data_IF_960563004450
#
_entry.id   IF_960563004450
#
_cell.length_a   1.000
_cell.length_b   1.000
_cell.length_c   1.000
_cell.angle_alpha   90.00
_cell.angle_beta   90.00
_cell.angle_gamma   90.00
#
_symmetry.space_group_name_H-M   'P 1'
#
loop_
_entity.id
_entity.type
_entity.pdbx_description
1 polymer ?
#
# COMPACT_ATOMS: atom_id res chain seq x y z
N UNK A 1 42.03 27.79 31.64
CA UNK A 1 41.42 27.89 30.74
C UNK A 1 41.10 26.65 30.02
N UNK A 2 41.69 25.12 29.96
CA UNK A 2 41.00 23.98 28.98
C UNK A 2 39.50 23.44 29.43
N UNK A 3 39.35 23.69 31.19
CA UNK A 3 38.38 22.88 31.62
C UNK A 3 36.80 23.52 31.26
N UNK A 4 37.03 24.62 30.71
CA UNK A 4 35.61 25.87 30.05
C UNK A 4 35.66 25.69 29.07
N UNK A 5 36.59 25.47 28.09
CA UNK A 5 36.38 25.23 26.60
C UNK A 5 35.39 23.99 26.33
N UNK A 6 36.30 22.77 27.21
CA UNK A 6 35.23 21.60 27.39
C UNK A 6 33.76 21.36 27.46
N UNK A 7 33.70 22.25 28.90
CA UNK A 7 31.94 22.66 29.25
C UNK A 7 31.29 22.81 28.18
N UNK A 8 31.67 23.85 26.94
CA UNK A 8 31.18 24.77 26.36
C UNK A 8 30.56 23.62 24.93
N UNK A 9 32.22 22.88 24.59
CA UNK A 9 31.78 21.79 23.51
C UNK A 9 30.89 20.78 23.97
N UNK A 10 30.40 20.36 25.05
CA UNK A 10 29.60 19.15 25.88
C UNK A 10 28.01 19.72 25.94
N UNK A 11 27.92 21.60 26.08
CA UNK A 11 26.71 22.01 26.04
C UNK A 11 25.86 22.29 24.42
N UNK A 12 27.34 22.28 23.72
CA UNK A 12 26.70 22.23 22.05
C UNK A 12 26.40 20.98 21.39
N UNK A 13 27.23 19.93 21.82
CA UNK A 13 26.53 18.42 21.44
C UNK A 13 25.03 17.75 22.06
N UNK A 14 24.86 18.88 22.79
CA UNK A 14 23.38 18.38 23.68
C UNK A 14 22.08 19.03 23.53
N UNK A 15 22.41 20.38 22.24
CA UNK A 15 21.14 21.15 21.80
C UNK A 15 20.90 20.32 20.20
N UNK A 16 21.41 18.98 19.63
CA UNK A 16 21.40 18.72 18.26
C UNK A 16 20.02 17.26 18.89
N UNK A 17 19.50 17.22 20.27
CA UNK A 17 18.94 16.54 20.23
C UNK A 17 17.21 16.48 19.21
N UNK A 18 17.21 16.45 18.47
CA UNK A 18 16.12 16.10 17.55
C UNK A 18 14.69 16.52 18.07
N UNK A 19 14.25 18.01 17.27
CA UNK A 19 12.73 17.68 16.82
C UNK A 19 12.85 16.85 15.63
N UNK A 20 12.39 16.34 15.83
CA UNK A 20 11.94 15.09 14.70
C UNK A 20 10.41 16.49 13.95
N UNK A 21 10.89 17.38 13.70
CA UNK A 21 10.22 17.76 12.03
C UNK A 21 10.10 16.64 10.80
N UNK A 22 8.75 16.65 10.64
CA UNK A 22 8.36 16.01 9.52
C UNK A 22 9.52 16.02 8.52
N UNK A 23 9.81 14.98 8.17
CA UNK A 23 10.85 15.18 7.24
C UNK A 23 10.38 15.69 5.95
N UNK A 24 10.82 16.82 5.43
CA UNK A 24 10.94 17.04 3.78
C UNK A 24 12.37 15.90 3.14
N UNK A 25 10.81 14.58 2.60
CA UNK A 25 12.06 13.98 1.87
C UNK A 25 12.86 14.08 0.66
N UNK A 26 12.27 15.09 0.10
CA UNK A 26 12.95 15.43 -1.20
C UNK A 26 12.45 17.08 -1.76
N UNK A 27 13.55 17.81 -2.24
CA UNK A 27 12.83 18.53 -2.77
C UNK A 27 13.79 19.00 -3.96
N UNK A 28 13.34 18.62 -5.26
CA UNK A 28 14.23 18.40 -6.56
C UNK A 28 14.66 20.04 -7.30
N UNK A 29 14.58 20.73 -6.41
CA UNK A 29 14.69 22.67 -6.92
C UNK A 29 15.34 23.49 -5.58
N UNK A 30 16.24 24.15 -5.67
CA UNK A 30 16.51 24.80 -4.38
C UNK A 30 15.57 26.21 -4.78
N UNK A 31 15.15 26.41 -3.68
CA UNK A 31 14.16 27.07 -3.50
C UNK A 31 14.72 28.79 -3.87
N UNK A 32 15.02 28.90 -4.42
CA UNK A 32 16.34 30.06 -4.70
C UNK A 32 15.49 30.99 -5.99
N UNK A 33 14.73 30.32 -7.09
CA UNK A 33 14.17 31.04 -7.87
C UNK A 33 12.72 30.63 -7.89
N UNK A 34 11.64 31.44 -8.34
CA UNK A 34 10.27 31.05 -8.46
C UNK A 34 10.40 30.28 -9.51
N UNK A 35 10.35 28.78 -9.80
CA UNK A 35 10.40 27.85 -10.75
C UNK A 35 9.05 28.20 -11.48
N UNK A 36 8.82 28.64 -12.66
CA UNK A 36 7.35 28.21 -13.65
C UNK A 36 6.97 26.92 -13.95
N UNK A 37 7.66 25.80 -13.55
CA UNK A 37 7.71 24.36 -13.85
C UNK A 37 6.72 23.64 -12.86
N UNK A 38 5.58 22.85 -13.35
CA UNK A 38 4.24 22.69 -12.24
C UNK A 38 5.26 21.76 -11.42
N UNK A 39 4.37 21.82 -10.11
CA UNK A 39 5.21 21.39 -8.70
C UNK A 39 3.83 20.23 -8.65
N UNK A 40 3.90 18.98 -8.15
CA UNK A 40 3.79 17.99 -6.99
C UNK A 40 4.23 17.86 -6.53
N UNK A 41 3.30 18.00 -4.53
CA UNK A 41 3.09 17.60 -3.61
C UNK A 41 2.52 16.25 -2.96
N UNK A 42 3.31 15.33 -2.69
CA UNK A 42 2.70 14.47 -2.07
C UNK A 42 2.80 14.53 -0.53
N UNK A 43 1.34 13.97 0.08
CA UNK A 43 1.58 13.87 1.79
C UNK A 43 0.51 12.37 1.76
N UNK A 44 1.65 11.92 2.92
CA UNK A 44 1.56 10.34 2.67
C UNK A 44 1.14 10.28 4.83
N UNK A 45 0.25 9.37 4.82
CA UNK A 45 0.39 8.77 6.16
C UNK A 45 1.15 8.95 7.15
N UNK A 46 1.74 9.07 8.22
CA UNK A 46 2.39 9.07 9.38
C UNK A 46 3.47 7.84 9.32
N UNK A 47 4.52 7.89 9.02
CA UNK A 47 5.71 7.25 8.90
C UNK A 47 5.66 6.20 7.87
N UNK A 48 5.09 6.32 6.59
CA UNK A 48 5.00 5.55 5.72
C UNK A 48 5.75 5.49 4.53
N UNK A 49 6.57 6.21 4.01
CA UNK A 49 7.96 5.97 3.28
C UNK A 49 8.60 5.59 3.59
N UNK A 50 9.33 4.23 3.23
CA UNK A 50 10.51 3.67 3.81
C UNK A 50 9.87 2.27 3.98
N UNK A 51 8.64 2.15 3.47
CA UNK A 51 7.53 0.63 3.51
C UNK A 51 8.74 -0.55 3.17
N UNK A 52 9.40 -0.05 1.65
CA UNK A 52 9.76 -1.18 0.95
C UNK A 52 8.50 -1.03 0.00
N UNK A 53 7.30 -1.36 0.30
CA UNK A 53 6.42 -1.81 0.06
C UNK A 53 5.10 -0.52 -0.97
N UNK A 54 4.27 -0.33 -1.10
CA UNK A 54 2.56 0.66 -1.33
C UNK A 54 3.24 2.08 -1.26
N UNK A 55 3.95 2.49 -0.12
CA UNK A 55 4.77 3.64 -0.04
C UNK A 55 5.30 4.63 -1.04
N UNK A 56 6.26 3.47 -0.72
CA UNK A 56 8.16 3.48 -2.02
C UNK A 56 6.96 3.27 -3.07
N UNK A 57 6.54 2.60 -3.51
CA UNK A 57 5.83 2.97 -4.98
C UNK A 57 5.60 4.20 -5.06
N UNK A 58 4.58 4.73 -4.69
CA UNK A 58 4.15 6.25 -4.86
C UNK A 58 5.16 6.78 -5.18
N UNK A 59 6.38 7.02 -4.08
CA UNK A 59 7.17 7.84 -4.42
C UNK A 59 8.14 7.42 -5.51
N UNK A 60 8.45 6.24 -6.08
CA UNK A 60 8.91 6.11 -7.35
C UNK A 60 8.19 6.61 -8.64
N UNK A 61 6.83 6.42 -8.54
CA UNK A 61 5.67 6.52 -10.13
C UNK A 61 6.25 8.16 -9.72
N UNK A 62 6.19 8.87 -8.62
CA UNK A 62 6.25 10.59 -8.76
C UNK A 62 7.25 10.98 -9.13
N UNK A 63 8.65 10.38 -8.71
CA UNK A 63 9.80 10.80 -9.10
C UNK A 63 10.11 10.64 -10.32
N UNK A 64 9.20 9.10 -11.07
CA UNK A 64 9.70 8.81 -12.55
C UNK A 64 8.74 10.26 -13.47
N UNK A 65 7.37 10.34 -12.90
CA UNK A 65 7.20 10.91 -13.90
C UNK A 65 7.62 12.58 -13.72
N UNK A 66 8.03 12.82 -12.35
CA UNK A 66 8.59 14.26 -12.25
C UNK A 66 9.70 14.23 -13.73
N UNK A 67 10.74 13.11 -13.87
CA UNK A 67 11.49 12.85 -14.29
C UNK A 67 11.28 13.33 -16.00
N UNK A 68 10.46 12.30 -16.26
CA UNK A 68 9.81 12.57 -17.64
C UNK A 68 9.05 13.72 -17.57
N UNK A 69 8.22 14.79 -17.21
CA UNK A 69 7.89 15.55 -17.73
C UNK A 69 8.77 16.82 -17.24
N UNK A 70 9.39 16.74 -16.68
CA UNK A 70 10.73 18.23 -16.21
C UNK A 70 9.46 18.83 -15.15
N UNK A 71 9.26 18.40 -14.16
CA UNK A 71 8.20 18.83 -12.82
C UNK A 71 9.05 18.70 -11.93
N UNK A 72 8.90 19.71 -11.03
CA UNK A 72 9.15 19.54 -9.51
C UNK A 72 8.61 19.10 -8.45
N UNK A 73 9.03 18.28 -7.42
CA UNK A 73 8.50 17.08 -6.27
C UNK A 73 8.77 18.20 -4.95
N UNK A 74 7.45 17.86 -4.19
CA UNK A 74 7.66 17.93 -2.64
C UNK A 74 6.96 16.61 -2.04
N UNK A 75 7.43 16.05 -0.93
CA UNK A 75 7.35 14.87 -0.61
C UNK A 75 7.18 14.73 0.85
N UNK A 76 6.17 14.78 1.43
CA UNK A 76 5.72 14.83 2.84
C UNK A 76 5.24 13.70 3.74
N UNK A 77 6.18 13.05 4.29
CA UNK A 77 6.28 12.20 5.25
C UNK A 77 6.21 12.49 6.75
N UNK A 78 4.72 13.17 7.29
CA UNK A 78 4.84 13.26 8.51
C UNK A 78 4.49 11.98 9.59
N UNK A 79 5.63 12.73 11.11
CA UNK A 79 5.46 12.01 11.67
C UNK A 79 4.55 11.33 12.49
N UNK A 80 3.32 11.96 12.82
CA UNK A 80 2.16 12.27 13.26
C UNK A 80 0.88 12.49 11.96
N UNK A 81 -0.83 11.68 12.55
CA UNK A 81 -1.44 12.69 11.76
C UNK A 81 -1.96 13.73 11.93
N UNK A 82 -1.99 14.38 13.36
CA UNK A 82 -1.73 15.90 13.38
C UNK A 82 -0.53 16.62 12.39
N UNK A 83 0.04 16.28 12.82
CA UNK A 83 0.95 16.93 11.08
C UNK A 83 0.96 16.70 9.87
N UNK A 84 0.31 15.89 9.46
CA UNK A 84 0.08 15.24 8.44
C UNK A 84 -1.70 16.34 8.13
N UNK A 85 -2.53 16.70 8.58
CA UNK A 85 -3.47 17.54 8.92
C UNK A 85 -3.09 18.76 8.64
N UNK A 86 -1.96 19.55 9.35
CA UNK A 86 -1.55 20.52 9.70
C UNK A 86 -0.63 21.12 8.07
N UNK A 87 -0.19 19.96 7.58
CA UNK A 87 0.41 20.36 6.56
C UNK A 87 -0.47 20.44 5.03
N UNK A 88 -1.82 19.86 5.10
CA UNK A 88 -2.89 19.56 4.70
C UNK A 88 -3.57 20.96 4.52
N UNK A 89 -4.16 21.46 5.68
CA UNK A 89 -4.31 22.53 6.00
C UNK A 89 -3.65 24.16 5.89
N UNK A 90 -2.71 24.20 5.19
CA UNK A 90 -1.59 25.12 5.18
C UNK A 90 -1.13 25.22 3.96
N UNK A 91 -0.99 23.87 2.98
CA UNK A 91 -1.35 23.66 1.47
C UNK A 91 -2.14 24.68 0.96
N UNK A 92 -3.57 23.91 1.87
CA UNK A 92 -4.52 24.23 0.91
C UNK A 92 -5.26 26.01 1.63
N UNK A 93 -4.92 26.30 2.15
CA UNK A 93 -4.80 27.83 2.55
C UNK A 93 -3.82 28.78 1.73
N UNK A 94 -2.90 28.37 1.67
CA UNK A 94 -1.74 29.00 0.57
C UNK A 94 -2.28 28.92 -0.73
N UNK A 95 -2.65 27.63 -1.24
CA UNK A 95 -3.31 27.97 -2.49
C UNK A 95 -4.58 28.72 -2.70
N UNK A 96 -5.37 28.96 -1.57
CA UNK A 96 -6.87 29.67 -1.63
C UNK A 96 -6.80 31.20 -1.90
N UNK A 97 -4.83 31.59 -1.49
CA UNK A 97 -4.37 33.02 -1.95
C UNK A 97 -3.77 32.96 -2.69
N UNK A 98 -3.16 32.13 -3.19
CA UNK A 98 -2.07 32.43 -4.41
C UNK A 98 -2.62 32.66 -5.52
N UNK A 99 -1.88 33.92 -6.18
CA UNK A 99 -1.53 34.78 -7.28
C UNK A 99 -1.06 34.22 -8.06
N UNK A 100 -0.16 33.48 -8.16
CA UNK A 100 0.87 32.80 -9.50
C UNK A 100 0.06 31.89 -9.87
N UNK A 101 0.38 31.79 -11.17
CA UNK A 101 -0.11 30.69 -12.37
C UNK A 101 0.69 29.29 -12.23
N UNK A 102 1.72 29.08 -11.60
CA UNK A 102 2.01 27.69 -11.16
C UNK A 102 1.16 26.43 -11.18
N UNK A 103 1.05 25.83 -11.95
CA UNK A 103 0.34 24.75 -11.59
C UNK A 103 0.98 23.45 -10.85
N UNK A 104 -0.36 22.90 -9.73
CA UNK A 104 0.15 22.06 -8.75
C UNK A 104 -0.57 21.10 -8.50
N UNK A 105 -0.19 19.82 -7.97
CA UNK A 105 -1.18 18.82 -7.92
C UNK A 105 -0.78 18.72 -6.55
N UNK A 106 -1.70 17.95 -5.40
CA UNK A 106 -1.60 17.72 -4.32
C UNK A 106 -1.97 16.17 -4.41
N UNK A 107 -1.42 15.07 -4.40
CA UNK A 107 -1.42 14.02 -4.57
C UNK A 107 -1.50 13.42 -2.64
N UNK A 108 -2.53 12.75 -2.05
CA UNK A 108 -2.89 12.57 -0.94
C UNK A 108 -3.38 10.67 -0.58
N UNK A 109 -2.03 10.15 -0.14
CA UNK A 109 -1.88 9.07 -0.05
C UNK A 109 -2.11 8.13 0.93
N UNK A 110 -3.40 9.09 1.79
CA UNK A 110 -3.28 8.36 3.37
C UNK A 110 -5.39 8.43 3.65
N UNK A 111 -5.40 7.31 4.31
CA UNK A 111 -7.34 6.99 4.21
C UNK A 111 -7.67 7.87 5.75
N UNK A 112 -6.68 8.14 5.67
CA UNK A 112 -6.38 8.98 7.51
C UNK A 112 -7.06 10.43 7.33
N UNK A 113 -7.00 10.92 5.84
CA UNK A 113 -7.47 12.40 6.25
C UNK A 113 -8.70 12.53 5.31
N UNK A 114 -9.02 11.42 5.22
CA UNK A 114 -10.50 11.58 3.99
C UNK A 114 -11.49 12.23 4.57
N UNK A 115 -12.05 12.41 5.75
CA UNK A 115 -13.04 13.39 6.43
C UNK A 115 -12.51 15.00 5.91
N UNK A 116 -11.35 15.20 6.19
CA UNK A 116 -10.97 16.57 5.89
C UNK A 116 -10.68 16.81 4.72
N UNK A 117 -10.32 16.05 3.43
CA UNK A 117 -10.53 16.22 2.66
C UNK A 117 -12.00 16.35 1.51
N UNK A 118 -12.67 15.86 2.47
CA UNK A 118 -14.41 15.50 1.45
C UNK A 118 -15.00 16.93 2.28
N UNK A 119 -14.31 17.46 3.66
CA UNK A 119 -15.01 18.38 4.00
C UNK A 119 -14.47 20.09 3.46
N UNK A 120 -13.01 19.78 2.79
CA UNK A 120 -11.97 21.13 2.45
C UNK A 120 -11.42 21.47 1.36
N UNK A 121 -12.08 20.08 0.63
CA UNK A 121 -11.08 20.00 -1.12
C UNK A 121 -11.94 21.15 -1.76
N UNK A 122 -13.57 21.79 -1.47
CA UNK A 122 -13.70 22.58 -2.47
C UNK A 122 -13.27 24.35 -2.07
N UNK A 123 -11.95 24.14 -1.04
CA UNK A 123 -11.47 25.47 -1.06
C UNK A 123 -9.97 25.76 -2.45
N UNK A 124 -9.43 24.54 -2.74
CA UNK A 124 -9.11 24.69 -3.84
C UNK A 124 -9.64 25.13 -5.34
N UNK A 125 -11.10 24.90 -5.26
CA UNK A 125 -11.71 25.32 -6.33
C UNK A 125 -11.47 27.07 -6.77
N UNK A 126 -11.01 28.02 -5.49
CA UNK A 126 -10.81 29.21 -5.44
C UNK A 126 -9.16 29.66 -6.65
N UNK A 127 -8.29 28.61 -6.68
CA UNK A 127 -7.26 28.40 -7.73
C UNK A 127 -7.44 27.36 -8.94
N UNK A 128 -7.52 28.22 -10.12
CA UNK A 128 -7.49 27.13 -10.93
C UNK A 128 -6.75 26.90 -11.30
N UNK A 129 -5.36 26.99 -11.13
CA UNK A 129 -3.81 25.69 -11.07
C UNK A 129 -3.41 24.66 -9.82
N UNK A 130 -4.57 25.15 -8.98
CA UNK A 130 -4.40 23.75 -8.03
C UNK A 130 -5.26 22.77 -8.15
N UNK A 131 -5.07 21.24 -8.43
CA UNK A 131 -5.54 19.89 -8.22
C UNK A 131 -5.18 19.30 -7.20
N UNK A 132 -5.69 18.40 -6.89
CA UNK A 132 -6.08 17.36 -5.61
C UNK A 132 -6.16 15.92 -6.57
N UNK A 133 -5.53 14.81 -6.28
CA UNK A 133 -5.65 13.62 -6.59
C UNK A 133 -5.84 12.70 -5.04
N UNK A 134 -6.77 12.46 -4.63
CA UNK A 134 -7.14 11.56 -3.39
C UNK A 134 -6.99 9.72 -3.66
N UNK A 135 -5.75 8.77 -2.99
CA UNK A 135 -5.47 7.72 -3.50
C UNK A 135 -6.68 6.51 -2.80
N UNK A 136 -6.27 5.47 -3.23
CA UNK A 136 -6.95 4.86 -2.22
C UNK A 136 -8.98 4.98 -2.01
N UNK A 137 -9.37 5.34 -2.43
CA UNK A 137 -11.05 5.06 -2.39
C UNK A 137 -11.90 5.09 -3.29
N UNK A 138 -12.47 4.28 -3.54
CA UNK A 138 -13.73 3.81 -4.60
C UNK A 138 -14.79 4.89 -4.51
N UNK A 139 -14.98 5.83 -3.42
CA UNK A 139 -15.91 6.85 -3.81
C UNK A 139 -15.23 8.70 -3.98
N UNK A 140 -15.44 9.07 -5.16
CA UNK A 140 -15.48 10.03 -5.93
C UNK A 140 -15.87 11.23 -4.98
N UNK A 141 -14.39 12.41 -4.91
CA UNK A 141 -15.13 13.60 -4.06
C UNK A 141 -16.03 14.46 -4.78
N UNK A 142 -16.84 15.11 -3.52
CA UNK A 142 -17.24 16.24 -4.26
C UNK A 142 -16.78 17.24 -4.41
N UNK A 143 -17.15 18.37 -5.76
CA UNK A 143 -16.38 19.25 -5.81
C UNK A 143 -14.83 19.26 -6.38
N UNK A 144 -13.84 19.56 -6.32
CA UNK A 144 -12.71 19.85 -7.14
C UNK A 144 -11.80 18.77 -6.36
N UNK A 145 -11.16 17.79 -6.95
CA UNK A 145 -10.30 16.98 -7.09
C UNK A 145 -10.46 15.84 -7.92
N UNK A 146 -9.55 15.07 -8.49
CA UNK A 146 -9.38 12.99 -8.67
C UNK A 146 -9.49 12.13 -7.60
N UNK A 147 -10.03 11.69 -7.67
CA UNK A 147 -9.49 9.89 -6.83
C UNK A 147 -9.14 9.16 -7.71
N UNK A 148 -8.58 8.07 -7.39
CA UNK A 148 -8.19 7.18 -7.91
C UNK A 148 -7.80 5.94 -6.95
N UNK A 149 -8.69 4.65 -7.32
CA UNK A 149 -9.12 3.50 -6.63
C UNK A 149 -8.40 2.59 -7.64
N UNK A 150 -7.59 1.44 -6.55
CA UNK A 150 -7.23 0.39 -7.47
C UNK A 150 -7.64 -0.71 -6.32
N UNK A 151 -8.94 -1.27 -7.07
CA UNK A 151 -9.46 -2.69 -6.01
C UNK A 151 -8.39 -3.61 -6.11
N UNK A 152 -8.55 -4.06 -5.39
CA UNK A 152 -7.48 -5.93 -4.75
C UNK A 152 -8.31 -6.77 -4.32
N UNK A 153 -10.36 -6.77 -4.15
CA UNK A 153 -10.42 -7.79 -4.46
C UNK A 153 -9.98 -8.82 -5.26
N UNK A 154 -10.06 -8.49 -6.41
CA UNK A 154 -10.06 -9.70 -7.69
C UNK A 154 -8.54 -10.40 -7.63
N UNK A 155 -7.28 -9.64 -7.17
CA UNK A 155 -6.32 -9.88 -6.94
C UNK A 155 -5.94 -10.71 -5.98
N UNK A 156 -6.31 -10.74 -4.78
CA UNK A 156 -6.82 -11.40 -3.53
C UNK A 156 -7.36 -12.74 -3.98
N UNK A 157 -8.89 -12.56 -4.07
CA UNK A 157 -9.39 -13.45 -4.89
C UNK A 157 -8.49 -14.42 -5.37
N UNK A 158 -7.91 -14.38 -6.86
CA UNK A 158 -7.15 -15.36 -7.45
C UNK A 158 -6.15 -15.53 -6.21
N UNK A 159 -5.53 -15.24 -5.88
CA UNK A 159 -3.97 -15.64 -4.39
C UNK A 159 -4.68 -16.35 -3.79
N UNK A 160 -5.71 -16.14 -2.96
CA UNK A 160 -6.68 -17.39 -2.40
C UNK A 160 -7.08 -18.21 -2.70
N UNK A 161 -7.58 -18.30 -3.93
CA UNK A 161 -7.46 -19.69 -4.85
C UNK A 161 -6.57 -20.59 -4.33
N UNK A 162 -5.10 -19.70 -5.54
CA UNK A 162 -4.18 -20.46 -5.39
C UNK A 162 -3.33 -21.19 -3.91
N UNK A 163 -3.84 -19.66 -3.37
CA UNK A 163 -3.25 -20.24 -1.85
C UNK A 163 -3.64 -21.37 -0.81
N UNK A 164 -5.00 -21.92 -1.47
CA UNK A 164 -5.74 -22.94 -1.18
C UNK A 164 -4.86 -24.39 -1.40
N UNK A 165 -4.54 -24.32 -3.08
CA UNK A 165 -3.75 -25.17 -2.61
C UNK A 165 -2.12 -25.38 -2.51
N UNK A 166 -1.45 -24.51 -2.02
CA UNK A 166 -0.60 -25.00 -1.62
C UNK A 166 -0.57 -24.64 0.41
N UNK A 167 -1.31 -24.12 0.56
CA UNK A 167 -1.80 -24.52 2.21
C UNK A 167 -2.64 -24.22 2.58
N UNK A 168 -3.19 -25.96 3.22
CA UNK A 168 -4.19 -25.91 3.73
C UNK A 168 -5.18 -25.12 5.03
N UNK A 169 -3.91 -24.63 5.92
CA UNK A 169 -3.49 -23.55 7.26
C UNK A 169 -3.42 -22.21 6.46
N UNK A 170 -4.08 -21.03 6.46
CA UNK A 170 -3.56 -19.61 6.58
C UNK A 170 -3.68 -18.65 7.73
N UNK A 171 -2.58 -18.11 8.05
CA UNK A 171 -3.16 -17.16 8.70
C UNK A 171 -2.68 -15.60 7.74
N UNK A 172 -4.08 -14.70 7.70
CA UNK A 172 -4.58 -13.59 7.40
C UNK A 172 -4.07 -12.37 8.42
N UNK A 173 -3.04 -11.68 8.17
CA UNK A 173 -3.16 -10.84 9.17
C UNK A 173 -3.54 -9.19 8.61
N UNK A 174 -3.86 -8.59 8.76
CA UNK A 174 -4.50 -7.46 8.05
C UNK A 174 -4.37 -6.36 9.12
N UNK A 175 -4.10 -5.00 8.09
CA UNK A 175 -4.18 -3.53 9.14
C UNK A 175 -5.30 -3.61 10.18
N UNK A 176 -6.77 -2.60 9.37
CA UNK A 176 -7.66 -2.76 9.71
C UNK A 176 -9.02 -2.63 8.81
N UNK A 177 -10.17 -3.38 9.33
CA UNK A 177 -11.06 -3.02 8.58
C UNK A 177 -11.99 -1.71 8.13
N UNK A 178 -11.50 -0.42 8.30
CA UNK A 178 -12.03 0.74 8.08
C UNK A 178 -11.19 1.94 6.71
N UNK A 179 -10.30 0.80 6.44
CA UNK A 179 -9.56 1.06 5.10
C UNK A 179 -10.18 0.33 4.25
N UNK A 180 -10.74 0.80 2.79
CA UNK A 180 -11.67 -0.27 2.08
C UNK A 180 -10.25 -0.66 1.47
N UNK A 181 -9.42 -0.39 0.74
CA UNK A 181 -8.58 -1.45 -0.02
C UNK A 181 -7.79 -2.95 0.99
N UNK A 182 -7.93 -2.24 2.26
CA UNK A 182 -7.79 -3.70 3.04
C UNK A 182 -8.41 -4.34 2.98
N UNK A 183 -9.73 -4.22 3.32
CA UNK A 183 -11.22 -4.74 3.42
C UNK A 183 -11.64 -5.91 2.66
N UNK A 184 -11.52 -4.77 1.24
CA UNK A 184 -11.42 -5.58 -0.42
C UNK A 184 -10.69 -6.70 -0.28
N UNK A 185 -9.36 -6.63 0.02
CA UNK A 185 -8.22 -7.86 -0.20
C UNK A 185 -8.62 -8.53 0.87
N UNK A 186 -8.53 -8.46 2.22
CA UNK A 186 -9.06 -9.59 3.39
C UNK A 186 -10.49 -10.58 2.22
N UNK A 187 -11.55 -9.59 2.20
CA UNK A 187 -13.00 -10.58 1.53
C UNK A 187 -12.75 -11.64 0.38
N UNK A 188 -11.68 -10.73 -0.75
CA UNK A 188 -10.80 -11.12 -2.07
C UNK A 188 -10.45 -12.42 -1.44
N UNK A 189 -9.32 -12.53 -0.65
CA UNK A 189 -8.60 -13.46 -0.77
C UNK A 189 -9.69 -14.42 0.39
N UNK A 190 -10.25 -14.21 1.18
CA UNK A 190 -11.61 -15.33 1.98
C UNK A 190 -11.88 -15.73 1.19
N UNK A 191 -12.80 -15.08 0.11
CA UNK A 191 -13.64 -15.79 -0.96
C UNK A 191 -12.96 -16.47 -1.57
N UNK A 192 -12.38 -16.50 -2.18
CA UNK A 192 -11.19 -16.97 -3.24
C UNK A 192 -10.53 -18.37 -2.45
N UNK A 193 -10.28 -18.38 -1.39
CA UNK A 193 -9.68 -19.20 -0.19
C UNK A 193 -10.32 -20.49 -0.30
N UNK A 194 -11.87 -19.78 0.16
CA UNK A 194 -13.40 -20.94 0.19
C UNK A 194 -13.82 -21.50 -1.03
N UNK A 195 -13.38 -20.57 -2.32
CA UNK A 195 -13.51 -21.02 -3.74
C UNK A 195 -13.72 -22.34 -4.12
N UNK A 196 -14.13 -23.39 -4.45
CA UNK A 196 -14.30 -24.95 -4.76
C UNK A 196 -13.63 -24.97 -6.31
N UNK A 197 -12.65 -24.77 -6.15
CA UNK A 197 -11.38 -25.59 -7.56
C UNK A 197 -10.87 -26.49 -7.42
N UNK A 198 -10.20 -26.65 -6.09
CA UNK A 198 -9.84 -27.69 -5.80
C UNK A 198 -10.06 -29.18 -5.05
N UNK A 199 -9.70 -30.33 -5.73
CA UNK A 199 -11.27 -31.33 -4.75
C UNK A 199 -9.87 -32.29 -4.21
N UNK A 200 -9.63 -31.99 -3.08
CA UNK A 200 -8.46 -33.04 -1.90
C UNK A 200 -9.06 -34.14 -2.16
N UNK A 201 -8.52 -35.21 -1.61
CA UNK A 201 -8.15 -36.04 -1.78
C UNK A 201 -8.87 -36.94 -0.34
N UNK A 202 -10.09 -37.51 -0.10
CA UNK A 202 -10.69 -37.61 1.11
C UNK A 202 -10.02 -38.40 2.70
N UNK A 203 -8.80 -39.03 1.99
CA UNK A 203 -7.74 -39.45 2.26
C UNK A 203 -6.61 -38.74 3.42
N UNK A 204 -6.69 -37.39 2.85
CA UNK A 204 -5.99 -36.30 3.94
C UNK A 204 -6.84 -35.39 5.01
N UNK A 205 -6.92 -35.59 6.04
CA UNK A 205 -8.13 -35.36 6.68
C UNK A 205 -7.42 -33.97 6.99
N UNK A 206 -7.12 -32.87 6.00
CA UNK A 206 -6.91 -31.41 6.02
C UNK A 206 -8.24 -30.80 6.90
N UNK A 207 -8.15 -30.02 7.72
CA UNK A 207 -9.08 -29.01 7.87
C UNK A 207 -8.29 -27.91 7.29
N UNK A 208 -9.06 -27.57 6.51
CA UNK A 208 -8.82 -25.99 6.02
C UNK A 208 -9.14 -25.24 6.64
N UNK A 209 -8.25 -24.46 7.06
CA UNK A 209 -8.65 -23.30 7.94
C UNK A 209 -7.54 -22.16 7.83
N UNK A 210 -9.14 -20.95 7.40
CA UNK A 210 -8.23 -19.51 7.24
C UNK A 210 -8.63 -18.47 8.88
N UNK A 211 -7.64 -18.34 9.31
CA UNK A 211 -7.47 -17.44 10.29
C UNK A 211 -7.51 -15.82 9.95
N UNK A 212 -8.25 -14.92 10.03
CA UNK A 212 -7.55 -13.52 9.74
C UNK A 212 -7.47 -12.55 11.50
N UNK A 213 -6.85 -11.81 11.68
CA UNK A 213 -6.40 -11.03 12.42
C UNK A 213 -6.28 -9.46 12.24
N UNK A 214 -6.72 -8.64 12.66
CA UNK A 214 -7.11 -7.47 12.45
C UNK A 214 -6.04 -6.76 13.53
N UNK A 215 -5.39 -6.23 13.12
CA UNK A 215 -3.90 -5.57 14.03
C UNK A 215 -3.98 -4.13 14.97
N UNK A 216 -5.65 -3.05 14.20
CA UNK A 216 -6.17 -2.17 15.05
C UNK A 216 -7.54 -2.13 14.56
N UNK A 217 -8.37 -0.93 15.18
CA UNK A 217 -9.51 -0.43 14.83
C UNK A 217 -9.46 0.56 14.35
N UNK A 218 -8.48 1.34 14.14
CA UNK A 218 -8.15 2.59 14.14
C UNK A 218 -7.88 2.47 12.55
N UNK A 219 -8.74 3.75 11.56
CA UNK A 219 -8.52 3.98 10.22
C UNK A 219 -6.63 4.27 10.43
N UNK A 220 -6.39 4.56 10.87
CA UNK A 220 -4.88 5.01 10.57
C UNK A 220 -4.01 3.90 11.15
N UNK A 221 -4.44 2.94 11.91
CA UNK A 221 -3.77 1.88 12.79
C UNK A 221 -3.51 0.62 12.04
N UNK A 222 -2.20 -0.20 12.48
CA UNK A 222 -2.10 -1.40 11.64
C UNK A 222 -1.05 -1.58 10.95
N UNK A 223 -0.78 -0.37 10.45
CA UNK A 223 0.12 -0.09 9.12
C UNK A 223 1.51 -0.32 9.91
N UNK A 224 2.18 -0.26 10.87
CA UNK A 224 3.19 -0.22 11.86
C UNK A 224 2.99 -1.26 13.18
N UNK A 225 4.05 -1.90 13.17
CA UNK A 225 3.78 -3.13 14.58
C UNK A 225 5.35 -3.62 14.95
N UNK A 226 5.17 -3.77 16.54
CA UNK A 226 6.63 -3.35 16.87
C UNK A 226 6.80 -5.65 16.77
N UNK A 227 8.09 -5.56 16.99
CA UNK A 227 8.40 -7.23 16.73
C UNK A 227 7.86 -7.80 17.89
N UNK A 228 8.14 -7.36 18.84
CA UNK A 228 7.21 -8.69 20.11
C UNK A 228 5.66 -8.55 19.51
N UNK A 229 4.81 -7.95 19.45
CA UNK A 229 3.36 -7.97 18.61
C UNK A 229 3.38 -9.30 17.78
N UNK A 230 4.25 -8.83 16.27
CA UNK A 230 4.20 -9.67 15.72
C UNK A 230 4.99 -11.13 15.89
N UNK A 231 5.63 -11.24 16.68
CA UNK A 231 6.61 -12.33 17.11
C UNK A 231 5.05 -13.04 18.20
N UNK A 232 4.21 -12.30 18.99
CA UNK A 232 2.90 -12.98 19.60
C UNK A 232 2.16 -13.35 18.77
N UNK A 233 1.58 -12.84 17.08
CA UNK A 233 0.54 -13.02 16.72
C UNK A 233 1.17 -14.81 15.76
N UNK A 234 2.49 -14.69 15.38
CA UNK A 234 3.17 -15.10 14.46
C UNK A 234 3.21 -16.78 15.21
N UNK A 235 3.24 -16.51 16.75
CA UNK A 235 4.02 -18.04 17.24
C UNK A 235 2.66 -18.17 18.54
N UNK A 236 1.70 -17.55 18.41
CA UNK A 236 0.56 -17.72 19.73
C UNK A 236 0.13 -19.16 19.17
N UNK A 237 0.18 -19.76 20.69
CA UNK A 237 -0.22 -21.17 20.68
C UNK A 237 -1.45 -21.69 21.20
N UNK A 238 -2.46 -20.31 21.08
CA UNK A 238 -3.80 -20.68 21.26
C UNK A 238 -4.32 -20.61 19.86
N UNK A 239 -3.92 -20.79 19.16
CA UNK A 239 -4.07 -21.37 17.45
C UNK A 239 -4.51 -22.65 17.44
N UNK A 240 -5.58 -23.08 16.59
CA UNK A 240 -5.31 -24.95 16.46
C UNK A 240 -4.62 -25.34 15.46
N UNK A 241 -3.52 -24.88 15.05
CA UNK A 241 -2.75 -25.72 14.64
C UNK A 241 -1.60 -24.93 14.23
N UNK A 242 -0.28 -25.37 13.12
CA UNK A 242 0.22 -25.24 12.76
C UNK A 242 -0.03 -24.15 11.25
N UNK A 243 0.44 -22.92 11.28
CA UNK A 243 0.19 -22.01 10.21
C UNK A 243 0.65 -22.52 8.91
N UNK A 244 0.47 -22.55 7.42
CA UNK A 244 1.63 -23.05 6.58
C UNK A 244 1.92 -21.89 5.62
N UNK A 245 0.82 -21.30 5.55
CA UNK A 245 1.70 -19.78 5.17
C UNK A 245 0.72 -18.22 6.20
N UNK A 246 1.90 -17.23 5.66
CA UNK A 246 1.66 -16.14 6.34
C UNK A 246 1.10 -14.86 5.51
N UNK A 247 -0.65 -14.37 5.25
CA UNK A 247 -0.87 -12.81 4.56
C UNK A 247 -1.03 -12.10 5.01
N UNK A 248 0.13 -11.01 4.68
CA UNK A 248 0.31 -9.87 5.85
C UNK A 248 -0.37 -8.72 5.23
N UNK A 249 -1.61 -8.20 5.06
CA UNK A 249 -2.76 -7.09 4.18
C UNK A 249 -2.09 -6.25 5.82
N UNK A 250 -1.03 -5.55 5.53
CA UNK A 250 -1.14 -4.78 6.23
C UNK A 250 0.13 -3.73 5.77
N UNK A 251 0.33 -3.50 5.18
CA UNK A 251 1.29 -2.37 4.68
C UNK A 251 2.72 -2.48 5.35
N UNK A 252 3.16 -1.27 5.54
CA UNK A 252 4.78 -1.14 6.35
C UNK A 252 4.86 -2.47 7.58
N UNK A 253 3.60 -2.46 7.96
CA UNK A 253 3.92 -3.80 9.23
C UNK A 253 3.89 -5.24 8.68
N UNK A 254 3.92 -5.12 7.28
CA UNK A 254 4.37 -6.97 6.51
C UNK A 254 5.36 -6.81 6.75
N UNK A 255 6.63 -5.78 6.77
CA UNK A 255 7.90 -5.87 6.49
C UNK A 255 8.37 -6.59 7.95
N UNK A 256 7.83 -6.12 8.98
CA UNK A 256 8.10 -6.62 10.55
C UNK A 256 7.69 -8.03 10.54
N UNK A 257 6.39 -8.80 9.59
CA UNK A 257 6.33 -9.98 9.60
C UNK A 257 7.09 -10.99 9.12
N UNK A 258 7.54 -10.01 7.42
CA UNK A 258 8.93 -10.92 6.97
C UNK A 258 10.20 -11.17 7.54
N UNK A 259 10.74 -9.80 8.11
CA UNK A 259 11.63 -9.91 8.73
C UNK A 259 11.80 -10.93 9.55
N UNK A 260 10.47 -10.95 10.47
CA UNK A 260 10.73 -12.62 11.54
C UNK A 260 10.49 -13.88 10.83
N UNK A 261 9.81 -13.95 9.96
CA UNK A 261 9.56 -14.78 8.77
C UNK A 261 11.24 -15.43 8.10
N UNK A 262 12.05 -14.47 7.79
CA UNK A 262 13.60 -14.89 7.26
C UNK A 262 14.41 -14.80 8.43
N UNK A 263 14.23 -14.97 9.73
CA UNK A 263 14.96 -14.74 10.77
C UNK A 263 14.69 -16.30 11.22
N UNK A 264 13.45 -16.95 11.48
CA UNK A 264 12.84 -17.97 12.38
C UNK A 264 12.43 -19.05 11.40
N UNK A 265 12.12 -18.65 10.48
CA UNK A 265 11.16 -19.52 8.61
C UNK A 265 9.77 -19.99 9.87
N UNK A 266 9.34 -20.89 8.77
CA UNK A 266 8.40 -21.75 9.23
C UNK A 266 7.08 -21.50 8.26
N UNK A 267 6.62 -20.33 7.45
CA UNK A 267 5.86 -19.72 7.09
C UNK A 267 6.09 -19.73 5.00
N UNK A 268 5.24 -20.18 4.78
CA UNK A 268 5.44 -19.66 3.19
C UNK A 268 4.39 -18.38 3.65
N UNK A 269 5.40 -17.00 2.98
CA UNK A 269 5.02 -15.69 3.12
C UNK A 269 4.65 -15.31 1.61
N UNK A 270 3.13 -15.11 1.32
CA UNK A 270 2.61 -14.36 0.18
C UNK A 270 3.32 -12.81 0.26
N UNK A 271 4.23 -12.59 -0.81
CA UNK A 271 4.59 -11.08 -1.11
C UNK A 271 3.08 -10.28 -0.85
N UNK A 272 3.04 -8.91 -1.02
CA UNK A 272 2.02 -8.01 -0.67
C UNK A 272 2.20 -6.76 -1.45
N UNK A 273 1.48 -6.35 -2.57
CA UNK A 273 1.87 -4.98 -3.44
C UNK A 273 3.45 -4.96 -3.88
N UNK A 274 3.88 -5.96 -3.53
CA UNK A 274 5.32 -5.77 -4.83
C UNK A 274 5.58 -7.74 -4.50
N UNK A 275 6.11 -7.65 -6.10
CA UNK A 275 6.69 -9.25 -6.15
C UNK A 275 8.12 -9.53 -4.98
N UNK A 276 7.66 -10.39 -4.52
CA UNK A 276 8.71 -10.74 -3.18
C UNK A 276 9.42 -12.09 -3.66
N UNK A 277 10.84 -12.05 -4.01
CA UNK A 277 11.73 -12.88 -4.26
C UNK A 277 12.43 -13.64 -2.99
N UNK A 278 11.91 -14.57 -2.80
CA UNK A 278 12.36 -15.59 -1.57
C UNK A 278 12.52 -16.88 -1.86
N UNK A 279 13.71 -17.52 -1.11
CA UNK A 279 12.80 -19.51 -1.43
C UNK A 279 11.87 -19.26 0.19
N UNK A 280 11.30 -18.23 0.71
CA UNK A 280 10.07 -18.75 1.49
C UNK A 280 8.97 -18.18 0.87
N UNK A 281 8.96 -17.72 -0.14
CA UNK A 281 7.79 -17.01 -1.03
C UNK A 281 7.13 -17.92 -2.03
N UNK A 282 6.55 -18.52 -2.16
CA UNK A 282 5.27 -18.93 -2.95
C UNK A 282 4.71 -18.22 -3.94
N UNK A 283 3.93 -16.87 -3.44
CA UNK A 283 2.94 -16.21 -3.96
C UNK A 283 2.93 -14.85 -4.05
N UNK A 284 2.47 -14.18 -4.98
CA UNK A 284 3.05 -12.47 -4.22
C UNK A 284 1.78 -11.95 -4.92
N UNK A 285 1.03 -10.62 -4.43
CA UNK A 285 0.16 -9.93 -5.19
C UNK A 285 0.88 -8.82 -5.71
N UNK A 286 0.56 -8.02 -6.63
CA UNK A 286 0.77 -6.84 -7.17
C UNK A 286 0.14 -6.37 -7.23
N UNK A 287 0.61 -4.65 -6.88
CA UNK A 287 -0.09 -3.64 -7.27
C UNK A 287 0.66 -1.83 -7.68
N UNK A 288 0.50 -1.88 -9.08
CA UNK A 288 0.76 -0.99 -10.17
C UNK A 288 0.30 0.22 -9.66
N UNK A 289 0.90 1.09 -8.38
CA UNK A 289 0.54 1.99 -7.61
C UNK A 289 0.88 3.16 -8.68
N UNK A 290 2.82 2.86 -8.71
CA UNK A 290 3.79 3.55 -9.40
C UNK A 290 3.14 3.99 -11.15
N UNK A 291 2.68 2.88 -11.52
CA UNK A 291 2.15 3.22 -13.17
C UNK A 291 1.02 4.29 -13.36
N UNK A 292 -0.17 3.75 -11.93
CA UNK A 292 -1.21 4.42 -12.33
C UNK A 292 -1.20 6.08 -11.60
N UNK A 293 0.23 6.34 -10.88
CA UNK A 293 0.14 7.46 -10.26
C UNK A 293 1.26 8.45 -11.86
N UNK A 294 1.47 7.95 -12.67
CA UNK A 294 2.32 7.95 -13.63
C UNK A 294 1.40 8.73 -14.67
N UNK A 295 0.39 7.91 -15.04
CA UNK A 295 -0.65 8.31 -15.68
C UNK A 295 -1.91 9.03 -15.00
N UNK A 296 -2.48 8.98 -13.89
CA UNK A 296 -2.55 10.40 -13.77
C UNK A 296 -2.07 11.57 -13.55
N UNK A 297 -0.47 11.54 -13.32
CA UNK A 297 0.43 13.14 -13.60
C UNK A 297 0.31 13.30 -15.23
N UNK A 298 0.41 12.47 -16.37
CA UNK A 298 0.53 12.37 -17.67
C UNK A 298 -0.97 13.42 -17.94
N UNK A 299 -1.92 12.66 -17.24
CA UNK A 299 -3.23 13.10 -17.68
C UNK A 299 -3.67 14.62 -17.28
N UNK A 300 -2.70 14.74 -15.44
CA UNK A 300 -3.24 16.15 -15.15
C UNK A 300 -2.42 17.15 -15.84
N UNK A 301 -0.97 16.94 -16.77
CA UNK A 301 -0.66 17.87 -17.25
C UNK A 301 -1.28 17.97 -18.84
N UNK A 302 -2.41 17.10 -19.56
CA UNK A 302 -2.47 16.92 -20.86
C UNK A 302 -3.97 17.97 -20.55
N UNK A 303 -4.50 18.55 -21.77
CA UNK A 303 -5.57 19.83 -21.85
C UNK A 303 -6.61 19.06 -21.12
N UNK A 304 -7.26 17.68 -21.10
CA UNK A 304 -8.12 16.90 -20.90
C UNK A 304 -8.46 17.03 -19.46
N UNK A 305 -7.37 17.20 -18.77
CA UNK A 305 -7.29 16.82 -17.54
C UNK A 305 -6.86 15.51 -16.89
N UNK A 306 -7.48 15.16 -15.32
CA UNK A 306 -7.73 13.74 -14.86
C UNK A 306 -9.25 13.97 -14.70
N UNK A 307 -9.92 12.57 -15.38
CA UNK A 307 -11.15 11.75 -14.63
C UNK A 307 -11.20 12.47 -13.48
N UNK A 308 -13.06 12.64 -13.31
CA UNK A 308 -13.19 12.96 -11.92
C UNK A 308 -12.95 11.90 -10.81
N UNK A 309 -12.84 10.33 -11.53
CA UNK A 309 -12.81 8.93 -10.37
C UNK A 309 -12.11 8.50 -11.83
N UNK A 310 -11.26 7.07 -11.18
CA UNK A 310 -10.44 6.27 -11.81
C UNK A 310 -10.49 5.19 -11.13
N UNK A 311 -10.65 4.22 -11.32
CA UNK A 311 -10.75 2.46 -11.00
C UNK A 311 -9.79 1.59 -11.93
N UNK A 312 -8.47 1.52 -11.30
CA UNK A 312 -7.70 0.59 -12.06
C UNK A 312 -7.72 -0.62 -11.47
N UNK A 313 -7.96 -1.38 -11.80
CA UNK A 313 -7.89 -2.98 -11.19
C UNK A 313 -7.26 -4.25 -11.95
N UNK A 314 -7.64 -5.57 -11.30
CA UNK A 314 -7.20 -6.58 -12.04
C UNK A 314 -7.44 -6.59 -13.46
N UNK A 315 -8.48 -6.23 -13.86
CA UNK A 315 -9.05 -6.20 -15.58
C UNK A 315 -7.83 -5.47 -16.53
N UNK A 316 -7.71 -4.17 -15.94
CA UNK A 316 -6.91 -2.96 -16.37
C UNK A 316 -5.04 -3.25 -16.80
N UNK A 317 -4.64 -4.48 -15.47
CA UNK A 317 -3.40 -5.29 -15.28
C UNK A 317 -3.35 -4.18 -14.37
N UNK A 318 -3.11 -3.44 -13.42
CA UNK A 318 -3.02 -2.58 -12.29
C UNK A 318 -3.14 -3.64 -10.73
N UNK A 319 -3.63 -4.44 -10.59
CA UNK A 319 -3.60 -5.55 -9.80
C UNK A 319 -2.94 -6.76 -10.47
N UNK A 320 -2.48 -7.84 -9.76
CA UNK A 320 -2.33 -9.25 -10.50
C UNK A 320 -1.46 -9.91 -9.38
N UNK A 321 -1.19 -11.23 -9.82
CA UNK A 321 -0.73 -11.91 -9.23
C UNK A 321 0.57 -13.17 -9.30
N UNK A 322 1.52 -12.89 -8.94
CA UNK A 322 2.38 -13.01 -9.77
C UNK A 322 2.73 -14.84 -8.68
N UNK A 323 2.98 -16.03 -9.24
CA UNK A 323 3.38 -17.29 -8.68
C UNK A 323 4.86 -17.54 -9.08
N UNK A 324 5.68 -17.49 -7.86
CA UNK A 324 7.48 -18.06 -8.04
C UNK A 324 7.62 -19.57 -9.31
N UNK A 325 7.37 -19.20 -10.17
CA UNK A 325 7.58 -20.12 -10.91
C UNK A 325 8.90 -21.31 -10.79
N UNK A 326 9.91 -20.67 -10.24
CA UNK A 326 11.24 -21.47 -10.26
C UNK A 326 11.53 -21.45 -8.56
N UNK A 327 10.34 -21.50 -8.18
CA UNK A 327 10.80 -21.92 -6.87
C UNK A 327 10.04 -23.65 -6.29
N UNK A 328 11.57 -24.15 -6.26
CA UNK A 328 10.98 -25.63 -5.51
C UNK A 328 9.94 -25.46 -4.36
N UNK A 329 9.96 -24.84 -3.61
CA UNK A 329 8.53 -24.36 -2.86
C UNK A 329 7.61 -25.03 -3.20
N UNK A 330 7.00 -24.06 -4.06
CA UNK A 330 5.84 -23.99 -4.95
C UNK A 330 5.34 -25.33 -5.26
N UNK A 331 6.09 -25.66 -5.64
CA UNK A 331 5.84 -27.60 -6.98
C UNK A 331 6.06 -28.28 -5.84
N UNK A 332 6.96 -28.40 -4.46
CA UNK A 332 7.27 -28.91 -3.18
C UNK A 332 5.78 -29.19 -3.01
N UNK A 333 4.82 -27.71 -1.96
CA UNK A 333 3.61 -27.56 -1.81
C UNK A 333 2.45 -28.38 -2.50
N UNK A 334 2.26 -28.05 -3.92
CA UNK A 334 1.51 -28.52 -4.88
C UNK A 334 1.91 -30.17 -4.93
N UNK A 335 3.05 -31.24 -4.33
CA UNK A 335 2.96 -32.04 -4.80
C UNK A 335 2.49 -32.90 -3.30
N UNK A 336 3.32 -32.08 -2.46
CA UNK A 336 3.06 -32.64 -0.49
C UNK A 336 1.72 -32.78 -0.30
N UNK A 337 0.68 -31.47 -0.94
CA UNK A 337 -0.78 -31.81 -1.05
C UNK A 337 -1.84 -32.74 -1.95
N UNK A 338 -0.88 -33.54 -2.73
CA UNK A 338 -1.33 -33.82 -3.82
C UNK A 338 -2.46 -32.69 -4.44
N UNK A 339 -2.54 -31.61 -4.79
CA UNK A 339 -3.40 -30.51 -5.56
C UNK A 339 -3.24 -31.07 -6.63
N UNK A 340 -4.36 -30.51 -7.50
CA UNK A 340 -4.48 -30.55 -8.96
C UNK A 340 -3.18 -30.09 -9.70
N UNK A 341 -2.44 -29.82 -10.28
CA UNK A 341 -1.43 -29.52 -11.28
C UNK A 341 -2.08 -28.03 -11.41
N UNK A 342 -1.68 -26.72 -11.52
CA UNK A 342 -1.92 -25.59 -11.32
C UNK A 342 -1.69 -25.21 -12.92
N UNK A 343 -2.59 -25.65 -14.30
CA UNK A 343 -2.46 -25.85 -15.22
C UNK A 343 -2.80 -24.60 -15.46
N UNK A 344 -1.98 -24.08 -16.95
CA UNK A 344 -2.07 -22.85 -17.40
C UNK A 344 -3.81 -22.19 -17.82
N UNK A 345 -4.67 -23.39 -18.34
CA UNK A 345 -5.85 -23.53 -18.87
C UNK A 345 -7.12 -23.23 -17.22
N UNK A 346 -6.42 -23.93 -16.07
CA UNK A 346 -6.89 -23.37 -14.63
C UNK A 346 -6.68 -22.06 -14.20
N UNK A 347 -5.22 -22.08 -14.30
CA UNK A 347 -4.90 -20.15 -14.15
C UNK A 347 -5.88 -19.16 -14.77
N UNK A 348 -5.67 -19.29 -16.15
CA UNK A 348 -6.99 -18.61 -17.21
C UNK A 348 -7.88 -18.53 -16.37
N UNK A 349 -8.70 -19.85 -15.93
CA UNK A 349 -9.99 -19.88 -15.49
C UNK A 349 -10.09 -19.19 -14.45
N UNK A 350 -9.30 -19.32 -13.50
CA UNK A 350 -9.27 -18.27 -12.07
C UNK A 350 -9.60 -16.56 -12.37
N UNK A 351 -8.63 -16.55 -13.20
CA UNK A 351 -7.82 -15.23 -13.26
C UNK A 351 -9.10 -14.54 -13.83
N UNK A 352 -10.12 -14.98 -14.98
CA UNK A 352 -11.10 -14.65 -15.51
C UNK A 352 -12.44 -14.61 -14.38
N UNK A 353 -12.52 -15.47 -13.47
CA UNK A 353 -13.61 -15.27 -11.77
C UNK A 353 -13.18 -14.35 -11.32
N UNK A 354 -12.04 -14.23 -11.42
CA UNK A 354 -11.40 -12.91 -9.83
C UNK A 354 -11.94 -11.83 -10.62
N UNK A 355 -11.75 -11.49 -12.11
CA UNK A 355 -11.84 -10.26 -12.99
C UNK A 355 -13.63 -9.87 -12.71
N UNK A 356 -14.34 -11.10 -12.70
CA UNK A 356 -15.72 -11.36 -12.52
C UNK A 356 -16.19 -10.94 -10.89
N UNK A 357 -15.74 -11.41 -10.25
CA UNK A 357 -15.55 -11.42 -8.91
C UNK A 357 -15.88 -10.14 -8.38
N UNK A 358 -14.28 -9.22 -8.51
CA UNK A 358 -14.27 -7.28 -8.62
C UNK A 358 -15.15 -7.10 -9.27
N UNK A 359 -15.62 -6.96 -10.31
CA UNK A 359 -16.33 -5.94 -11.27
C UNK A 359 -17.89 -6.39 -10.44
N UNK A 360 -18.31 -7.45 -9.44
CA UNK A 360 -19.27 -7.84 -8.77
C UNK A 360 -18.93 -7.37 -7.48
N UNK A 361 -18.08 -6.78 -6.85
CA UNK A 361 -18.00 -6.76 -5.41
C UNK A 361 -17.96 -5.18 -5.31
N UNK A 362 -17.38 -4.61 -6.56
CA UNK A 362 -17.50 -3.14 -6.63
C UNK A 362 -18.98 -2.46 -7.21
N UNK A 363 -20.15 -3.08 -6.99
CA UNK A 363 -21.34 -2.56 -7.55
C UNK A 363 -22.24 -1.98 -6.40
#
# INVERSE_FOLDING_TARGET
>A
MRKKLLLVLAASLLLTCCTKEGDVIYQTDPADAPSAKPLVTVIYDPNAVGDGNYNDLIYQGVEQAAKEHDLRTMQLSPSTRDEGLAYLQTLFEQMSTAQDTVRRLFIVAAASYDNYLRQNNNRLAANPYADLLYLETAKPLDGKGSTLYLPYYGAMYEAGVIAQALAPEVLLVAANPKVESVDGAVDGFTDGFNADYFQYPERLNYNKALVTEYLSDDVAGGFTIADTTAMRIMFDREWPGYFHMLVPVCGGAARTFQHLNDLMGGYDFMGIDTYYDSSNSSLSTVKHIDRAIALCIEQWLSPEGMPKHQSLGLADGYTGVEVTTDNSLFYGLLDYHNAAPLTEELRNTIHNDAIRKEAEYEK
#
